data_IF_092389138308
#
_entry.id   IF_092389138308
#
_cell.length_a   1.000
_cell.length_b   1.000
_cell.length_c   1.000
_cell.angle_alpha   90.00
_cell.angle_beta   90.00
_cell.angle_gamma   90.00
#
_symmetry.space_group_name_H-M   'P 1'
#
loop_
_entity.id
_entity.type
_entity.pdbx_description
1 polymer ?
#
# COMPACT_ATOMS: atom_id res chain seq x y z
N UNK A 1 25.41 11.72 -39.13
CA UNK A 1 25.56 13.77 -39.00
C UNK A 1 26.35 13.41 -37.27
N UNK A 2 27.88 13.37 -37.07
CA UNK A 2 29.10 12.85 -35.91
C UNK A 2 28.29 14.42 -34.72
N UNK A 3 27.87 14.32 -34.13
CA UNK A 3 27.84 15.06 -32.99
C UNK A 3 29.31 16.12 -32.81
N UNK A 4 29.17 16.71 -32.46
CA UNK A 4 30.22 18.26 -32.34
C UNK A 4 30.16 17.61 -30.75
N UNK A 5 31.61 17.73 -30.12
CA UNK A 5 31.75 17.81 -29.03
C UNK A 5 30.93 18.57 -27.96
N UNK A 6 30.51 19.94 -28.22
CA UNK A 6 29.91 20.59 -27.98
C UNK A 6 28.51 20.39 -27.33
N UNK A 7 28.11 19.90 -28.27
CA UNK A 7 26.72 19.36 -28.30
C UNK A 7 26.92 18.08 -27.60
N UNK A 8 27.66 17.41 -27.45
CA UNK A 8 27.73 15.95 -26.24
C UNK A 8 27.84 17.06 -24.45
N UNK A 9 28.65 17.97 -24.54
CA UNK A 9 28.19 18.54 -23.45
C UNK A 9 27.20 18.87 -23.27
N UNK A 10 26.21 19.30 -23.99
CA UNK A 10 24.76 20.05 -23.34
C UNK A 10 24.29 18.58 -23.10
N UNK A 11 24.15 17.97 -24.00
CA UNK A 11 23.43 16.22 -23.28
C UNK A 11 23.75 15.87 -22.43
N UNK A 12 25.26 16.66 -21.47
CA UNK A 12 25.81 15.86 -20.55
C UNK A 12 25.07 16.70 -19.22
N UNK A 13 25.25 18.33 -19.37
CA UNK A 13 24.24 18.96 -18.73
C UNK A 13 23.02 18.70 -18.56
N UNK A 14 22.45 18.97 -19.67
CA UNK A 14 20.61 18.46 -19.03
C UNK A 14 20.39 17.03 -18.95
N UNK A 15 21.16 15.59 -18.80
CA UNK A 15 21.36 14.79 -17.96
C UNK A 15 21.26 14.95 -16.77
N UNK A 16 22.45 15.54 -15.90
CA UNK A 16 22.17 16.21 -14.82
C UNK A 16 21.43 16.84 -14.02
N UNK A 17 21.02 17.91 -14.95
CA UNK A 17 19.33 18.73 -14.69
C UNK A 17 18.28 17.83 -14.34
N UNK A 18 18.31 16.71 -15.20
CA UNK A 18 17.23 15.73 -15.29
C UNK A 18 17.15 14.82 -13.62
N UNK A 19 18.23 14.53 -13.41
CA UNK A 19 18.56 13.64 -12.50
C UNK A 19 18.36 14.28 -11.19
N UNK A 20 19.08 15.63 -11.15
CA UNK A 20 18.78 16.16 -9.71
C UNK A 20 17.29 17.03 -9.57
N UNK A 21 16.61 17.04 -10.73
CA UNK A 21 14.73 17.49 -10.66
C UNK A 21 14.27 15.98 -10.18
N UNK A 22 14.90 14.67 -10.61
CA UNK A 22 14.14 13.53 -10.28
C UNK A 22 14.74 13.07 -8.92
N UNK A 23 15.64 13.45 -8.22
CA UNK A 23 16.02 12.89 -6.89
C UNK A 23 15.49 13.90 -6.23
N UNK A 24 14.98 15.10 -6.64
CA UNK A 24 13.99 16.20 -5.76
C UNK A 24 12.65 16.02 -5.41
N UNK A 25 12.19 15.15 -6.45
CA UNK A 25 10.89 14.63 -6.78
C UNK A 25 10.81 12.96 -5.63
N UNK A 26 11.70 12.52 -4.94
CA UNK A 26 11.54 11.40 -4.15
C UNK A 26 11.05 12.18 -3.13
N UNK A 27 10.64 13.30 -2.79
CA UNK A 27 10.33 14.12 -1.20
C UNK A 27 8.45 13.29 -1.14
N UNK A 28 7.98 12.73 -1.81
CA UNK A 28 6.90 11.69 -1.77
C UNK A 28 7.25 10.88 0.20
N UNK A 29 6.87 11.18 0.52
CA UNK A 29 6.65 10.77 2.46
C UNK A 29 7.53 9.36 2.88
N UNK A 30 8.31 10.25 3.58
CA UNK A 30 9.19 9.42 4.59
C UNK A 30 8.50 8.51 5.55
N UNK A 31 7.83 7.83 5.52
CA UNK A 31 6.70 7.40 6.33
C UNK A 31 5.99 6.16 6.06
N UNK A 32 7.03 5.27 4.92
CA UNK A 32 6.62 4.26 4.09
C UNK A 32 7.56 3.33 4.56
N UNK A 33 8.51 3.63 5.24
CA UNK A 33 10.08 2.65 5.40
C UNK A 33 10.03 1.48 6.56
N UNK A 34 9.19 0.82 6.77
CA UNK A 34 9.49 0.16 7.73
C UNK A 34 8.57 -1.44 7.76
N UNK A 35 8.57 -1.92 6.57
CA UNK A 35 7.89 -3.23 6.55
C UNK A 35 8.25 -3.41 4.90
N UNK A 36 8.58 -4.53 4.60
CA UNK A 36 8.68 -5.29 3.13
C UNK A 36 7.02 -4.92 2.50
N UNK A 37 6.29 -3.98 2.33
CA UNK A 37 4.86 -4.19 2.02
C UNK A 37 5.28 -4.45 0.40
N UNK A 38 4.98 -6.05 0.31
CA UNK A 38 3.85 -6.90 -0.79
C UNK A 38 3.29 -5.62 -1.77
N UNK A 39 3.67 -5.57 -2.77
CA UNK A 39 3.05 -4.28 -3.59
C UNK A 39 1.73 -4.58 -3.26
N UNK A 40 1.19 -2.71 -3.32
CA UNK A 40 -0.52 -2.91 -2.48
C UNK A 40 -1.28 -3.59 -3.85
N UNK A 41 -1.07 -3.44 -5.05
CA UNK A 41 -1.72 -4.23 -6.46
C UNK A 41 -1.46 -5.77 -6.15
N UNK A 42 -0.31 -6.29 -5.52
CA UNK A 42 -0.44 -7.84 -5.55
C UNK A 42 -1.37 -8.01 -4.69
N UNK A 43 -1.45 -7.74 -3.29
CA UNK A 43 -2.13 -7.98 -2.00
C UNK A 43 -3.74 -7.73 -2.35
N UNK A 44 -4.02 -6.55 -3.21
CA UNK A 44 -5.42 -6.57 -4.05
C UNK A 44 -5.46 -7.39 -4.84
N UNK A 45 -4.77 -7.93 -5.32
CA UNK A 45 -4.91 -9.11 -6.51
C UNK A 45 -5.16 -10.58 -5.91
N UNK A 46 -4.46 -10.67 -4.49
CA UNK A 46 -4.72 -11.78 -3.66
C UNK A 46 -5.89 -11.73 -2.85
N UNK A 47 -6.37 -10.49 -2.27
CA UNK A 47 -8.04 -10.48 -1.72
C UNK A 47 -9.28 -10.61 -2.82
N UNK A 48 -9.00 -10.09 -4.00
CA UNK A 48 -9.66 -10.50 -5.46
C UNK A 48 -9.90 -11.80 -5.54
N UNK A 49 -8.68 -12.81 -5.90
CA UNK A 49 -9.23 -13.95 -6.00
C UNK A 49 -10.02 -14.21 -4.87
N UNK A 50 -9.54 -14.57 -3.32
CA UNK A 50 -10.17 -14.69 -2.10
C UNK A 50 -11.64 -13.85 -2.05
N UNK A 51 -11.69 -13.41 -3.13
CA UNK A 51 -13.42 -12.78 -2.83
C UNK A 51 -13.27 -11.12 -2.09
N UNK A 52 -12.34 -11.00 -1.72
CA UNK A 52 -12.44 -9.83 -0.58
C UNK A 52 -12.78 -8.91 -1.35
N UNK A 53 -13.90 -7.81 -0.79
CA UNK A 53 -14.30 -6.81 -1.09
C UNK A 53 -13.88 -5.77 0.14
N UNK A 54 -13.39 -4.38 -0.20
CA UNK A 54 -13.24 -3.49 0.54
C UNK A 54 -14.70 -2.68 0.93
N UNK A 55 -14.90 -3.21 2.11
CA UNK A 55 -16.21 -2.77 2.89
C UNK A 55 -15.62 -1.49 3.59
N UNK A 56 -16.70 -0.03 3.46
CA UNK A 56 -16.45 1.03 3.95
C UNK A 56 -17.83 1.62 5.29
N UNK A 57 -17.32 0.76 6.45
CA UNK A 57 -18.37 1.15 7.24
C UNK A 57 -17.33 1.63 8.55
N UNK A 58 -18.69 2.75 9.17
CA UNK A 58 -18.24 3.52 10.44
C UNK A 58 -18.36 2.42 11.50
N UNK A 59 -17.33 1.65 12.25
CA UNK A 59 -17.60 1.40 13.33
C UNK A 59 -17.04 2.07 14.54
N UNK A 60 -17.50 1.84 16.10
CA UNK A 60 -17.66 2.87 17.37
C UNK A 60 -16.22 2.08 17.63
N UNK A 61 -15.33 3.17 18.02
CA UNK A 61 -14.44 2.80 18.38
C UNK A 61 -13.68 1.85 19.28
N UNK A 62 -14.54 1.83 19.86
CA UNK A 62 -14.57 0.89 21.60
C UNK A 62 -14.54 -0.96 20.85
N UNK A 63 -15.74 -0.79 19.70
CA UNK A 63 -15.94 -1.92 19.04
C UNK A 63 -14.73 -2.32 18.70
N UNK A 64 -14.33 -1.78 17.75
CA UNK A 64 -12.86 -1.71 16.81
C UNK A 64 -11.35 -1.87 18.05
N UNK A 65 -11.57 -1.68 18.96
CA UNK A 65 -10.71 -2.03 20.24
C UNK A 65 -10.77 -3.56 20.53
N UNK A 66 -12.10 -3.80 20.94
CA UNK A 66 -12.69 -5.41 21.10
C UNK A 66 -12.06 -6.19 19.82
N UNK A 67 -13.20 -5.94 18.69
CA UNK A 67 -12.26 -6.56 17.53
C UNK A 67 -11.20 -6.93 17.11
N UNK A 68 -10.17 -5.84 17.71
CA UNK A 68 -8.29 -6.13 17.38
C UNK A 68 -8.07 -6.84 18.60
N UNK A 69 -8.41 -6.96 19.79
CA UNK A 69 -8.42 -7.35 21.04
C UNK A 69 -7.93 -9.02 20.79
N UNK A 70 -9.72 -9.26 20.21
CA UNK A 70 -10.01 -10.56 20.17
C UNK A 70 -9.03 -11.36 19.11
N UNK A 71 -9.14 -10.12 17.89
CA UNK A 71 -8.00 -10.94 16.73
C UNK A 71 -7.02 -11.42 17.07
N UNK A 72 -6.57 -10.74 17.99
CA UNK A 72 -5.05 -11.28 18.25
C UNK A 72 -4.81 -12.63 18.60
N UNK A 73 -5.93 -13.33 19.45
CA UNK A 73 -6.02 -14.88 19.40
C UNK A 73 -6.39 -15.70 18.61
N UNK A 74 -7.01 -15.02 17.32
CA UNK A 74 -7.85 -16.01 16.23
C UNK A 74 -6.87 -16.44 15.25
N UNK A 75 -7.13 -17.67 14.90
CA UNK A 75 -5.82 -18.08 14.23
C UNK A 75 -6.54 -17.43 12.41
N UNK A 76 -7.35 -17.25 11.75
CA UNK A 76 -7.45 -16.34 10.81
C UNK A 76 -7.57 -14.83 10.90
N UNK A 77 -7.27 -14.30 11.71
CA UNK A 77 -6.47 -12.83 12.15
C UNK A 77 -8.29 -12.49 12.19
N UNK A 78 -8.15 -10.95 12.15
CA UNK A 78 -9.13 -9.95 11.89
C UNK A 78 -9.98 -10.22 10.57
N UNK A 79 -9.81 -10.72 9.62
CA UNK A 79 -10.46 -10.99 8.27
C UNK A 79 -11.21 -12.23 8.77
N UNK A 80 -11.06 -13.23 9.17
CA UNK A 80 -11.60 -14.79 9.63
C UNK A 80 -12.40 -14.64 11.11
N UNK A 81 -12.17 -13.69 11.96
CA UNK A 81 -13.15 -12.84 13.12
C UNK A 81 -14.26 -12.20 12.76
N UNK A 82 -13.90 -10.98 11.90
CA UNK A 82 -15.04 -10.54 11.19
C UNK A 82 -15.84 -11.28 10.28
N UNK A 83 -15.71 -12.47 9.44
CA UNK A 83 -16.44 -13.24 9.00
C UNK A 83 -17.53 -14.06 9.58
N UNK A 84 -16.99 -14.88 10.70
CA UNK A 84 -17.65 -15.17 11.74
C UNK A 84 -18.52 -14.59 12.66
N UNK A 85 -18.36 -13.26 13.01
CA UNK A 85 -18.90 -12.23 13.67
C UNK A 85 -20.25 -11.89 12.43
N UNK A 86 -20.11 -11.50 11.78
CA UNK A 86 -21.13 -11.06 10.49
C UNK A 86 -21.89 -11.94 10.29
N UNK A 87 -21.11 -13.58 9.90
CA UNK A 87 -22.50 -14.76 9.56
C UNK A 87 -23.22 -14.86 10.78
N UNK A 88 -22.72 -15.04 11.98
CA UNK A 88 -23.30 -15.30 13.04
C UNK A 88 -24.43 -14.68 13.26
N UNK A 89 -24.13 -13.00 13.22
CA UNK A 89 -25.20 -11.59 13.16
C UNK A 89 -25.94 -11.78 11.90
N UNK A 90 -25.78 -12.20 10.78
CA UNK A 90 -26.55 -12.70 9.38
C UNK A 90 -28.06 -13.94 9.88
N UNK A 91 -27.41 -14.66 11.11
CA UNK A 91 -28.29 -15.79 11.03
C UNK A 91 -29.23 -15.93 12.24
N UNK A 92 -29.67 -15.06 12.27
CA UNK A 92 -30.67 -14.40 13.04
C UNK A 92 -31.78 -15.51 13.46
#
# INVERSE_FOLDING_TARGET
MAMKKTDLEKNKALKLGNAMKQAAANRGGKNAATEPKVDRREQRKLDQAQGLVPFACKLNSGLVEELKTRAATHPDGLNGLLDEVIRRGLAG
#
